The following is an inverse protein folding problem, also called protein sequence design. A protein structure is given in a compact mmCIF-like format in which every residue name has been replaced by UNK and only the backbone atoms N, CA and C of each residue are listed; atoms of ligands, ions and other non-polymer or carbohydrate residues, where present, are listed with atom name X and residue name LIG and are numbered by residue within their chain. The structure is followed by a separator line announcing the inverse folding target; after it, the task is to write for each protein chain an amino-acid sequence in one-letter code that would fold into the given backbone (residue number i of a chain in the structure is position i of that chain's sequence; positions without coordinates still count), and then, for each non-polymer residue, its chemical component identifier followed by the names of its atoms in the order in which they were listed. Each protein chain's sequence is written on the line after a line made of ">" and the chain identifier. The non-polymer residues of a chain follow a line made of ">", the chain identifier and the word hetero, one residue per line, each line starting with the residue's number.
data_IF_577088675039
#
_entry.id   IF_577088675039
#
_cell.length_a   1.000
_cell.length_b   1.000
_cell.length_c   1.000
_cell.angle_alpha   90.00
_cell.angle_beta   90.00
_cell.angle_gamma   90.00
#
_symmetry.space_group_name_H-M   'P 1'
#
loop_
_entity.id
_entity.type
_entity.pdbx_description
1 polymer ?
#
# COMPACT_ATOMS: atom_id res chain seq x y z
N UNK A 1 29.88 -67.78 -3.62
CA UNK A 1 30.90 -68.83 -4.53
C UNK A 1 30.71 -67.40 -5.90
N UNK A 2 31.57 -66.46 -6.12
CA UNK A 2 32.15 -66.22 -6.93
C UNK A 2 31.77 -66.16 -8.57
N UNK A 3 31.63 -65.04 -9.45
CA UNK A 3 32.83 -63.95 -9.60
C UNK A 3 32.50 -63.52 -10.67
N UNK A 4 33.25 -62.37 -11.27
CA UNK A 4 33.11 -61.35 -12.09
C UNK A 4 33.15 -61.42 -13.31
N UNK A 5 32.59 -60.61 -14.36
CA UNK A 5 32.70 -60.02 -15.58
C UNK A 5 31.78 -58.88 -15.45
N UNK A 6 32.98 -57.90 -15.85
CA UNK A 6 32.94 -56.64 -16.50
C UNK A 6 33.08 -57.01 -18.41
N UNK A 7 32.38 -56.25 -18.85
CA UNK A 7 32.65 -56.19 -20.52
C UNK A 7 32.03 -54.97 -20.63
N UNK A 8 33.08 -53.87 -21.67
CA UNK A 8 33.00 -53.13 -21.97
C UNK A 8 32.30 -52.33 -23.48
N UNK A 9 31.37 -51.77 -23.26
CA UNK A 9 30.62 -50.68 -24.49
C UNK A 9 31.11 -49.75 -24.64
N UNK A 10 31.73 -49.18 -26.02
CA UNK A 10 32.34 -48.12 -26.23
C UNK A 10 31.57 -47.15 -26.49
N UNK A 11 31.67 -45.41 -26.45
CA UNK A 11 30.95 -44.33 -26.69
C UNK A 11 31.37 -43.55 -27.96
N UNK A 12 30.75 -44.37 -28.74
CA UNK A 12 31.16 -43.51 -30.39
C UNK A 12 29.81 -44.22 -30.92
N UNK A 13 28.39 -43.77 -31.11
CA UNK A 13 27.67 -43.97 -32.27
C UNK A 13 26.68 -42.55 -32.10
N UNK A 14 26.66 -40.96 -32.23
CA UNK A 14 25.71 -40.18 -33.08
C UNK A 14 25.78 -39.91 -34.62
N UNK A 15 25.13 -40.34 -35.43
CA UNK A 15 24.78 -40.28 -36.39
C UNK A 15 24.01 -38.53 -36.83
N UNK A 16 24.59 -37.74 -37.89
CA UNK A 16 24.39 -36.48 -38.11
C UNK A 16 22.92 -36.25 -39.04
N UNK A 17 22.10 -35.86 -38.75
CA UNK A 17 21.02 -35.74 -39.55
C UNK A 17 21.36 -34.82 -40.77
N UNK A 18 20.74 -34.97 -42.07
CA UNK A 18 20.76 -34.18 -43.18
C UNK A 18 19.92 -33.42 -43.14
N UNK A 19 20.69 -32.17 -43.78
CA UNK A 19 20.62 -30.61 -43.75
C UNK A 19 19.33 -30.02 -44.47
N UNK A 20 18.32 -29.32 -44.83
CA UNK A 20 17.54 -29.07 -45.93
C UNK A 20 17.55 -28.40 -46.82
N UNK A 21 17.00 -28.42 -47.88
CA UNK A 21 17.53 -27.54 -49.53
C UNK A 21 17.53 -26.37 -49.22
N UNK A 22 18.50 -25.01 -49.76
CA UNK A 22 17.91 -23.78 -49.83
C UNK A 22 16.37 -23.26 -50.63
N UNK A 23 16.04 -22.27 -50.06
CA UNK A 23 14.74 -21.89 -51.13
C UNK A 23 15.18 -20.77 -51.51
N UNK A 24 15.01 -21.00 -52.70
CA UNK A 24 15.68 -19.77 -53.59
C UNK A 24 14.67 -18.51 -53.27
N UNK A 25 15.09 -17.52 -53.64
CA UNK A 25 14.43 -15.92 -53.67
C UNK A 25 13.38 -15.80 -54.41
N UNK A 26 12.52 -15.30 -54.22
CA UNK A 26 11.34 -14.41 -54.63
C UNK A 26 11.69 -13.12 -54.19
N UNK A 27 11.57 -11.74 -54.63
CA UNK A 27 11.71 -10.90 -55.37
C UNK A 27 10.96 -9.99 -55.02
N UNK A 28 11.30 -8.51 -54.13
CA UNK A 28 10.99 -7.25 -54.43
C UNK A 28 9.48 -7.00 -53.86
N UNK A 29 9.09 -6.30 -53.09
CA UNK A 29 8.68 -5.05 -52.57
C UNK A 29 9.57 -3.79 -51.34
N UNK A 30 9.94 -2.69 -51.75
CA UNK A 30 10.43 -2.11 -50.64
C UNK A 30 8.98 -1.42 -49.98
N UNK A 31 8.82 -1.59 -49.12
CA UNK A 31 8.44 -1.01 -48.05
C UNK A 31 8.86 -0.24 -47.68
N UNK A 32 8.69 1.29 -48.08
CA UNK A 32 9.06 2.83 -47.65
C UNK A 32 8.53 2.93 -46.35
N UNK A 33 9.20 3.15 -44.79
CA UNK A 33 8.67 3.68 -44.15
C UNK A 33 8.19 4.89 -44.18
N UNK A 34 6.97 5.44 -43.92
CA UNK A 34 6.12 6.82 -43.71
C UNK A 34 7.20 7.56 -42.97
N UNK A 35 7.78 8.17 -43.53
CA UNK A 35 8.67 9.50 -43.21
C UNK A 35 7.45 10.29 -42.97
N UNK A 36 6.87 10.16 -41.12
CA UNK A 36 6.40 11.65 -40.57
C UNK A 36 5.96 11.04 -39.18
N UNK A 37 6.19 10.14 -38.62
CA UNK A 37 6.14 9.65 -37.00
C UNK A 37 6.74 10.54 -36.46
N UNK A 38 8.14 10.99 -36.61
CA UNK A 38 8.54 11.87 -36.06
C UNK A 38 8.70 13.09 -35.79
N UNK A 39 8.07 13.88 -36.60
CA UNK A 39 7.29 15.17 -37.17
C UNK A 39 6.33 15.51 -36.44
N UNK A 40 5.24 15.02 -35.82
CA UNK A 40 4.34 14.79 -35.11
C UNK A 40 4.28 15.32 -33.78
N UNK A 41 5.28 13.95 -33.42
CA UNK A 41 5.57 13.88 -31.54
C UNK A 41 6.36 15.57 -31.52
N UNK A 42 7.15 16.00 -32.30
CA UNK A 42 8.21 16.98 -31.99
C UNK A 42 7.22 18.34 -32.03
N UNK A 43 6.08 18.32 -32.64
CA UNK A 43 5.09 19.69 -32.86
C UNK A 43 4.19 19.38 -31.29
N UNK A 44 3.49 17.93 -31.27
CA UNK A 44 2.82 18.27 -30.00
C UNK A 44 3.77 18.54 -28.68
N UNK A 45 5.08 18.56 -28.80
CA UNK A 45 5.76 19.59 -27.48
C UNK A 45 6.38 20.92 -27.22
N UNK A 46 5.64 22.07 -28.40
CA UNK A 46 6.03 23.17 -28.49
C UNK A 46 4.86 24.05 -28.75
N UNK A 47 4.45 24.55 -27.09
CA UNK A 47 3.66 25.07 -27.18
C UNK A 47 1.78 25.81 -27.31
N UNK A 48 1.31 25.09 -26.37
CA UNK A 48 -0.29 25.53 -26.23
C UNK A 48 -1.15 24.47 -26.02
N UNK A 49 -1.01 23.10 -26.28
CA UNK A 49 -2.12 22.21 -25.77
C UNK A 49 -1.67 22.31 -24.51
N UNK A 50 -0.67 21.96 -23.45
CA UNK A 50 -0.88 21.77 -21.74
C UNK A 50 -2.46 22.75 -21.25
N UNK A 51 -2.59 24.22 -21.51
CA UNK A 51 -4.07 24.75 -20.81
C UNK A 51 -5.02 23.87 -21.54
N UNK A 52 -5.27 23.37 -22.77
CA UNK A 52 -6.57 22.61 -23.04
C UNK A 52 -6.55 21.32 -22.70
N UNK A 53 -5.37 20.52 -22.47
CA UNK A 53 -5.18 18.96 -21.69
C UNK A 53 -5.87 19.06 -20.68
N UNK A 54 -5.46 20.35 -19.72
CA UNK A 54 -5.97 20.76 -18.26
C UNK A 54 -7.39 20.39 -18.11
N UNK A 55 -7.71 21.47 -19.27
CA UNK A 55 -8.97 21.85 -19.04
C UNK A 55 -10.12 20.53 -19.26
N UNK A 56 -9.87 20.01 -19.71
CA UNK A 56 -10.21 18.43 -20.64
C UNK A 56 -10.09 17.38 -19.78
N UNK A 57 -9.37 17.72 -18.98
CA UNK A 57 -9.05 16.52 -17.94
C UNK A 57 -10.15 16.74 -16.55
N UNK A 58 -10.13 18.34 -16.42
CA UNK A 58 -11.00 18.91 -15.09
C UNK A 58 -12.57 18.32 -15.67
N UNK A 59 -12.51 18.85 -16.68
CA UNK A 59 -14.15 18.09 -17.13
C UNK A 59 -14.08 16.82 -17.42
N UNK A 60 -13.16 15.82 -17.35
CA UNK A 60 -14.10 14.40 -17.50
C UNK A 60 -13.74 13.91 -15.80
N UNK A 61 -13.08 14.69 -14.63
CA UNK A 61 -13.17 14.35 -13.68
C UNK A 61 -14.60 14.89 -12.94
N UNK A 62 -15.29 15.70 -13.31
CA UNK A 62 -16.52 16.25 -12.96
C UNK A 62 -17.30 15.11 -13.04
N UNK A 63 -17.79 14.82 -14.62
CA UNK A 63 -18.58 14.20 -15.13
C UNK A 63 -18.47 12.71 -14.31
N UNK A 64 -17.35 11.75 -13.71
CA UNK A 64 -16.64 10.81 -13.56
C UNK A 64 -17.28 11.02 -11.80
N UNK A 65 -17.02 12.58 -11.20
CA UNK A 65 -17.44 12.43 -10.09
C UNK A 65 -19.28 12.14 -10.21
N UNK A 66 -19.71 12.99 -10.75
CA UNK A 66 -21.23 12.66 -11.43
C UNK A 66 -21.62 11.82 -11.54
N UNK A 67 -21.46 10.74 -12.27
CA UNK A 67 -21.35 9.50 -12.56
C UNK A 67 -21.71 8.59 -11.09
N UNK A 68 -20.51 8.56 -10.38
CA UNK A 68 -20.18 7.42 -9.27
C UNK A 68 -21.54 8.28 -8.21
N UNK A 69 -22.06 9.48 -8.17
CA UNK A 69 -22.68 9.89 -7.49
C UNK A 69 -24.42 9.71 -7.77
N UNK A 70 -24.48 9.42 -9.51
CA UNK A 70 -25.90 9.24 -9.78
C UNK A 70 -25.73 7.25 -9.51
N UNK A 71 -24.95 6.44 -9.43
CA UNK A 71 -24.78 5.36 -9.46
C UNK A 71 -25.16 5.01 -7.72
N UNK A 72 -24.64 6.01 -7.18
CA UNK A 72 -25.05 5.60 -5.57
C UNK A 72 -26.46 5.82 -5.24
N UNK A 73 -27.14 6.68 -5.90
CA UNK A 73 -28.48 7.14 -5.82
C UNK A 73 -29.64 5.77 -6.20
N UNK A 74 -28.82 5.17 -7.77
CA UNK A 74 -29.86 4.35 -8.17
C UNK A 74 -29.76 2.90 -7.39
N UNK A 75 -28.53 2.47 -6.62
CA UNK A 75 -28.19 1.51 -6.08
C UNK A 75 -28.72 1.14 -4.71
N UNK A 76 -29.56 2.28 -4.19
CA UNK A 76 -29.83 2.09 -2.57
C UNK A 76 -31.20 1.25 -2.07
N UNK A 77 -32.03 1.20 -3.47
CA UNK A 77 -32.54 -0.23 -3.44
C UNK A 77 -32.61 -1.85 -3.92
N UNK A 78 -31.61 -1.91 -4.57
CA UNK A 78 -31.17 -3.13 -4.56
C UNK A 78 -30.21 -3.91 -3.33
N UNK A 79 -29.98 -3.17 -2.11
CA UNK A 79 -28.84 -3.79 -1.45
C UNK A 79 -30.08 -4.40 -0.18
N UNK A 80 -31.22 -4.72 -0.17
CA UNK A 80 -32.10 -4.97 0.63
C UNK A 80 -32.48 -6.71 -0.46
N UNK A 81 -32.20 -6.54 -1.16
CA UNK A 81 -32.95 -8.17 -1.36
C UNK A 81 -31.07 -9.27 -1.67
N UNK A 82 -30.15 -8.67 -1.76
CA UNK A 82 -29.19 -9.84 -1.68
C UNK A 82 -28.67 -10.04 -0.04
N UNK A 83 -29.32 -9.35 0.80
CA UNK A 83 -29.94 -10.36 2.62
C UNK A 83 -30.21 -11.10 2.65
N UNK A 84 -30.94 -11.57 2.20
CA UNK A 84 -32.14 -12.76 2.30
C UNK A 84 -31.92 -14.09 1.23
N UNK A 85 -31.06 -13.77 0.70
CA UNK A 85 -30.45 -14.91 -0.48
C UNK A 85 -29.47 -15.75 0.60
N UNK A 86 -28.43 -15.74 1.39
CA UNK A 86 -27.49 -16.39 1.97
C UNK A 86 -27.83 -17.28 3.32
N UNK A 87 -29.19 -17.26 3.40
CA UNK A 87 -29.77 -18.09 4.33
C UNK A 87 -30.56 -19.58 4.07
N UNK A 88 -30.18 -20.34 3.25
CA UNK A 88 -30.61 -21.48 2.32
C UNK A 88 -29.68 -22.07 1.90
N UNK A 89 -28.51 -22.66 2.71
CA UNK A 89 -27.63 -23.66 2.08
C UNK A 89 -26.65 -24.35 2.85
N UNK A 90 -27.15 -24.45 4.07
CA UNK A 90 -26.35 -25.74 5.22
C UNK A 90 -27.11 -26.77 5.98
N UNK A 91 -27.92 -27.36 5.20
CA UNK A 91 -28.34 -29.30 5.59
C UNK A 91 -28.11 -29.72 4.42
N UNK A 92 -27.70 -31.02 4.13
CA UNK A 92 -28.14 -32.32 5.10
C UNK A 92 -26.36 -33.22 4.93
N UNK A 93 -25.86 -33.64 5.82
CA UNK A 93 -25.47 -35.20 5.90
C UNK A 93 -24.70 -36.01 6.50
N UNK A 94 -24.54 -37.48 6.95
CA UNK A 94 -24.20 -37.76 8.00
C UNK A 94 -23.23 -38.97 8.50
N UNK A 95 -22.97 -39.38 9.46
CA UNK A 95 -22.03 -40.58 9.84
C UNK A 95 -21.97 -41.18 11.29
N UNK A 96 -22.79 -42.08 12.16
CA UNK A 96 -22.23 -42.48 13.30
C UNK A 96 -21.17 -42.68 13.76
N UNK A 97 -21.24 -42.86 14.98
CA UNK A 97 -19.98 -44.09 16.02
C UNK A 97 -20.45 -43.36 18.02
N UNK A 98 -21.47 -45.23 17.84
CA UNK A 98 -21.77 -44.67 19.37
C UNK A 98 -20.10 -45.50 20.39
N UNK A 99 -20.59 -46.07 21.62
CA UNK A 99 -20.55 -45.25 22.75
C UNK A 99 -19.01 -46.00 23.53
N UNK A 100 -18.47 -44.93 24.73
CA UNK A 100 -17.61 -45.92 25.69
C UNK A 100 -17.70 -44.85 26.91
N UNK A 101 -18.37 -45.01 27.95
CA UNK A 101 -18.00 -45.09 29.53
C UNK A 101 -16.27 -44.36 29.95
N UNK A 102 -16.77 -43.66 30.94
CA UNK A 102 -16.48 -43.89 32.36
C UNK A 102 -16.34 -42.81 33.70
N UNK A 103 -17.04 -43.00 34.62
CA UNK A 103 -16.31 -42.43 36.10
C UNK A 103 -15.34 -41.66 36.24
N UNK A 104 -15.67 -40.67 37.37
CA UNK A 104 -16.45 -40.72 38.64
C UNK A 104 -15.92 -39.34 39.35
N UNK A 105 -16.55 -39.21 40.53
CA UNK A 105 -16.80 -38.35 41.51
C UNK A 105 -17.22 -37.19 41.71
N UNK A 106 -18.54 -37.17 42.20
CA UNK A 106 -19.02 -37.30 43.92
C UNK A 106 -18.85 -35.78 44.53
N UNK A 107 -19.51 -35.48 44.56
CA UNK A 107 -19.83 -34.63 45.78
C UNK A 107 -21.09 -34.14 46.57
N UNK A 108 -21.94 -35.02 46.97
CA UNK A 108 -23.19 -34.22 47.59
C UNK A 108 -22.90 -33.26 48.59
N UNK A 109 -23.54 -32.22 48.61
CA UNK A 109 -23.82 -31.50 50.45
C UNK A 109 -25.65 -31.14 49.94
N UNK A 110 -25.93 -32.05 51.02
CA UNK A 110 -27.24 -31.83 51.23
C UNK A 110 -27.86 -30.75 52.26
N UNK A 111 -28.10 -29.60 52.11
CA UNK A 111 -28.43 -28.67 53.53
C UNK A 111 -29.68 -27.99 53.24
N UNK A 112 -30.86 -28.86 53.48
CA UNK A 112 -32.29 -27.66 54.03
C UNK A 112 -32.51 -26.65 53.48
N UNK A 113 -33.41 -26.77 52.87
CA UNK A 113 -34.97 -26.02 52.46
C UNK A 113 -35.73 -26.43 53.80
N UNK A 114 -36.45 -24.59 54.14
CA UNK A 114 -37.13 -24.56 54.99
C UNK A 114 -38.71 -24.12 54.07
N UNK A 115 -39.59 -25.16 54.07
CA UNK A 115 -41.04 -23.86 53.94
C UNK A 115 -41.07 -23.38 55.18
N UNK A 116 -41.54 -22.67 54.66
CA UNK A 116 -42.45 -21.56 55.54
C UNK A 116 -43.54 -21.49 54.27
N UNK A 117 -44.44 -21.89 55.51
CA UNK A 117 -46.60 -21.52 55.18
C UNK A 117 -46.53 -20.52 54.36
N UNK A 118 -47.60 -20.18 53.87
CA UNK A 118 -48.91 -19.70 53.87
C UNK A 118 -48.10 -17.73 54.61
N UNK A 119 -47.83 -17.08 53.51
CA UNK A 119 -48.49 -15.64 53.08
C UNK A 119 -48.25 -15.19 51.85
N UNK A 120 -49.17 -14.86 50.96
CA UNK A 120 -49.30 -14.43 49.68
C UNK A 120 -49.47 -14.66 48.49
N UNK A 121 -49.70 -15.66 48.43
CA UNK A 121 -50.29 -16.33 46.98
C UNK A 121 -51.61 -15.23 46.44
N UNK A 122 -51.78 -14.84 44.98
CA UNK A 122 -51.71 -13.85 44.57
C UNK A 122 -53.34 -13.05 45.28
N UNK A 123 -53.33 -11.77 45.63
CA UNK A 123 -54.22 -11.07 45.54
C UNK A 123 -55.30 -11.45 44.34
N UNK A 124 -56.37 -11.71 44.15
CA UNK A 124 -57.05 -12.08 43.31
C UNK A 124 -57.83 -10.86 43.16
N UNK A 125 -58.16 -10.60 41.68
CA UNK A 125 -58.13 -8.93 40.53
C UNK A 125 -59.57 -8.92 40.84
N UNK A 126 -59.42 -8.37 42.65
CA UNK A 126 -60.73 -7.74 42.77
C UNK A 126 -60.39 -5.74 43.56
N UNK A 127 -60.41 -5.49 42.34
CA UNK A 127 -61.07 -3.72 42.26
C UNK A 127 -59.27 -3.40 42.98
N UNK A 128 -58.14 -3.25 41.92
CA UNK A 128 -57.31 -2.79 42.57
C UNK A 128 -58.05 -1.06 42.44
N UNK A 129 -57.37 -0.51 44.24
CA UNK A 129 -57.13 0.73 44.13
C UNK A 129 -57.11 1.93 42.90
N UNK A 130 -57.74 3.05 43.21
CA UNK A 130 -56.71 4.16 42.19
C UNK A 130 -55.51 4.33 42.25
N UNK A 131 -55.47 4.62 43.26
CA UNK A 131 -54.32 4.70 43.81
C UNK A 131 -53.09 3.71 43.54
N UNK A 132 -53.51 2.52 43.44
CA UNK A 132 -52.48 1.35 42.53
C UNK A 132 -52.57 1.51 40.95
N UNK A 133 -53.37 1.82 40.65
CA UNK A 133 -53.69 1.85 38.81
C UNK A 133 -52.55 3.15 38.92
N UNK A 134 -52.69 4.55 39.44
CA UNK A 134 -52.33 5.50 39.05
C UNK A 134 -50.52 5.24 38.98
N UNK A 135 -50.09 4.34 40.32
CA UNK A 135 -48.73 3.95 40.26
C UNK A 135 -48.08 3.23 39.30
N UNK A 136 -49.07 2.05 38.77
CA UNK A 136 -48.86 0.97 38.45
C UNK A 136 -48.39 1.81 36.57
N UNK A 137 -49.51 2.93 35.94
CA UNK A 137 -49.35 4.03 35.16
C UNK A 137 -47.99 4.60 35.15
N UNK A 138 -47.90 5.20 35.84
CA UNK A 138 -46.53 5.75 36.09
C UNK A 138 -45.14 5.43 36.52
N UNK A 139 -45.01 3.64 37.01
CA UNK A 139 -43.96 2.79 36.36
C UNK A 139 -43.84 2.47 34.87
N UNK A 140 -45.65 2.71 33.97
CA UNK A 140 -45.42 1.53 32.85
C UNK A 140 -44.70 2.57 31.83
N UNK A 141 -44.90 4.00 32.26
CA UNK A 141 -44.66 5.17 31.70
C UNK A 141 -42.86 5.50 31.77
N UNK A 142 -42.32 5.44 32.93
CA UNK A 142 -41.29 5.26 33.15
C UNK A 142 -40.58 4.28 32.25
N UNK A 143 -40.87 3.30 32.72
CA UNK A 143 -40.18 1.56 31.51
C UNK A 143 -39.92 2.55 30.62
N UNK A 144 -41.58 2.82 29.67
CA UNK A 144 -41.73 3.36 28.37
C UNK A 144 -40.40 4.29 27.83
N UNK A 145 -40.42 5.55 29.48
CA UNK A 145 -39.26 6.83 28.54
C UNK A 145 -37.68 6.08 28.76
N UNK A 146 -37.39 5.13 29.94
CA UNK A 146 -36.14 4.08 29.98
C UNK A 146 -35.37 3.69 28.64
N UNK A 147 -36.70 2.94 28.10
CA UNK A 147 -36.64 2.05 27.09
C UNK A 147 -36.14 2.63 26.01
N UNK A 148 -36.90 3.70 25.84
CA UNK A 148 -37.21 4.95 24.40
C UNK A 148 -35.68 5.70 24.57
N UNK A 149 -35.11 5.65 25.79
CA UNK A 149 -33.91 6.00 26.05
C UNK A 149 -32.57 5.03 26.33
N UNK A 150 -32.46 3.85 26.30
CA UNK A 150 -31.87 2.88 25.92
C UNK A 150 -31.53 2.94 24.48
N UNK A 151 -32.43 2.12 23.75
CA UNK A 151 -32.69 2.42 22.07
C UNK A 151 -31.88 3.45 22.05
N UNK A 152 -31.84 4.94 22.02
CA UNK A 152 -31.38 5.82 21.56
C UNK A 152 -29.48 5.73 22.04
N UNK A 153 -29.68 5.65 23.12
CA UNK A 153 -28.11 5.41 23.17
C UNK A 153 -27.01 4.14 22.14
N UNK A 154 -28.32 3.13 22.54
CA UNK A 154 -27.36 1.89 21.64
C UNK A 154 -27.20 2.37 20.41
N UNK A 155 -28.16 3.23 19.70
CA UNK A 155 -27.83 3.66 18.44
C UNK A 155 -26.25 4.60 17.77
N UNK A 156 -26.12 5.34 19.13
CA UNK A 156 -25.78 6.41 19.41
C UNK A 156 -23.92 5.51 19.73
N UNK A 157 -23.71 4.07 20.54
CA UNK A 157 -22.62 3.86 20.76
C UNK A 157 -22.30 3.13 19.59
N UNK A 158 -23.83 2.09 18.33
CA UNK A 158 -23.35 1.76 17.22
C UNK A 158 -22.36 2.67 16.24
N UNK A 159 -23.04 3.87 16.61
CA UNK A 159 -22.78 5.02 15.43
C UNK A 159 -21.03 5.15 15.85
N UNK A 160 -20.99 5.78 17.00
CA UNK A 160 -19.38 5.94 17.48
C UNK A 160 -18.34 5.14 17.15
N UNK A 161 -19.06 3.76 17.48
CA UNK A 161 -17.92 2.29 17.51
C UNK A 161 -17.77 2.07 15.63
N UNK A 162 -18.79 2.31 14.93
CA UNK A 162 -18.40 2.27 13.41
C UNK A 162 -17.83 3.56 13.23
N UNK A 163 -17.58 5.35 13.66
CA UNK A 163 -16.47 6.04 13.20
C UNK A 163 -15.64 5.61 14.20
N UNK A 164 -15.45 5.04 15.29
CA UNK A 164 -13.74 4.87 15.63
C UNK A 164 -13.37 3.44 14.79
N UNK A 165 -13.97 2.70 14.49
CA UNK A 165 -13.52 1.69 13.67
C UNK A 165 -12.24 2.30 12.24
N UNK A 166 -13.66 3.43 11.93
CA UNK A 166 -13.12 4.30 10.62
C UNK A 166 -12.19 4.98 10.47
N UNK A 167 -12.08 5.50 11.70
CA UNK A 167 -10.71 5.95 12.31
C UNK A 167 -9.50 5.64 12.19
N UNK A 168 -9.47 4.29 13.03
CA UNK A 168 -8.33 3.46 13.02
C UNK A 168 -7.98 2.88 11.59
N UNK A 169 -8.78 3.05 10.94
CA UNK A 169 -8.57 2.06 9.58
C UNK A 169 -7.80 3.33 8.69
N UNK A 170 -8.25 4.81 9.28
CA UNK A 170 -7.82 5.81 8.49
C UNK A 170 -6.04 5.77 8.52
N UNK A 171 -6.15 6.02 10.54
CA UNK A 171 -4.70 6.19 11.08
C UNK A 171 -3.73 4.91 10.69
N UNK A 172 -3.70 3.29 10.09
CA UNK A 172 -3.42 2.69 9.85
C UNK A 172 -3.15 2.74 8.44
N UNK A 173 -3.57 3.30 7.59
CA UNK A 173 -4.22 3.74 5.84
C UNK A 173 -2.77 4.91 5.74
N UNK A 174 -2.27 5.84 7.03
CA UNK A 174 -1.69 7.05 6.63
C UNK A 174 -0.35 6.76 7.38
N UNK A 175 -0.43 5.88 8.32
CA UNK A 175 1.10 5.04 8.62
C UNK A 175 1.92 4.05 7.70
N UNK A 176 0.60 3.74 7.12
CA UNK A 176 1.13 2.57 5.81
C UNK A 176 1.95 3.98 4.94
N UNK A 177 1.15 4.44 4.44
CA UNK A 177 1.56 5.56 3.67
C UNK A 177 2.92 6.14 3.93
N UNK A 178 3.05 6.85 4.72
CA UNK A 178 4.31 7.38 5.63
C UNK A 178 5.20 6.49 5.78
N UNK A 179 4.83 5.33 5.52
CA UNK A 179 6.46 4.13 5.87
C UNK A 179 6.80 3.74 4.87
N UNK A 180 5.85 3.97 3.39
CA UNK A 180 5.73 3.51 2.30
C UNK A 180 6.77 4.67 1.33
N UNK A 181 6.60 6.16 1.91
CA UNK A 181 6.84 7.38 1.48
C UNK A 181 8.22 7.85 1.78
N UNK A 182 8.38 7.42 3.19
CA UNK A 182 9.69 7.41 3.72
C UNK A 182 10.72 6.31 3.30
N UNK A 183 10.34 4.94 2.83
CA UNK A 183 11.09 4.16 2.14
C UNK A 183 11.47 4.40 0.88
N UNK A 184 10.15 5.19 -0.04
CA UNK A 184 10.63 5.32 -1.14
C UNK A 184 11.61 6.60 -1.22
N UNK A 185 11.28 7.59 -0.57
CA UNK A 185 12.51 8.85 -0.42
C UNK A 185 13.90 8.10 -0.02
N UNK A 186 13.67 7.28 0.81
CA UNK A 186 15.83 6.61 1.26
C UNK A 186 16.01 5.79 -0.24
N UNK A 187 15.10 4.66 -0.94
CA UNK A 187 15.73 4.49 -2.10
C UNK A 187 16.07 5.02 -2.69
N UNK A 188 15.48 6.33 -3.23
CA UNK A 188 15.53 7.33 -4.05
C UNK A 188 16.90 8.39 -3.74
N UNK A 189 17.14 8.68 -2.58
CA UNK A 189 18.46 9.00 -2.03
C UNK A 189 19.45 8.07 -2.37
N UNK A 190 19.49 6.67 -1.74
CA UNK A 190 20.52 5.87 -2.42
C UNK A 190 20.33 5.51 -3.58
N UNK A 191 20.08 5.79 -4.57
CA UNK A 191 19.85 5.62 -5.64
C UNK A 191 20.80 7.00 -6.91
N UNK A 192 20.41 8.11 -5.83
CA UNK A 192 20.86 9.30 -6.35
C UNK A 192 22.00 9.34 -5.84
N UNK A 193 22.41 8.93 -5.04
CA UNK A 193 23.80 9.15 -4.27
C UNK A 193 24.63 7.82 -5.19
N UNK A 194 24.24 6.68 -5.28
CA UNK A 194 25.02 5.59 -6.00
C UNK A 194 25.16 6.05 -7.49
N UNK A 195 24.21 6.91 -8.16
CA UNK A 195 25.02 7.49 -9.28
C UNK A 195 26.11 8.79 -9.12
N UNK A 196 25.84 9.56 -8.44
CA UNK A 196 26.50 10.37 -8.04
C UNK A 196 28.05 10.14 -7.27
N UNK A 197 28.04 8.94 -6.79
CA UNK A 197 29.40 8.22 -6.72
C UNK A 197 30.21 7.54 -7.66
N UNK A 198 29.14 7.05 -8.61
CA UNK A 198 29.61 6.74 -9.93
C UNK A 198 30.24 7.38 -10.84
N UNK A 199 29.58 8.70 -11.25
CA UNK A 199 30.42 9.84 -11.71
C UNK A 199 31.38 10.24 -11.08
N UNK A 200 31.43 10.43 -9.75
CA UNK A 200 33.07 10.75 -8.89
C UNK A 200 33.85 9.76 -9.25
N UNK A 201 33.76 8.37 -9.27
CA UNK A 201 34.89 7.32 -9.97
C UNK A 201 34.96 7.60 -11.49
N UNK A 202 33.84 7.40 -12.17
CA UNK A 202 34.56 7.97 -13.23
C UNK A 202 35.58 8.76 -13.52
N UNK A 203 35.96 10.32 -12.89
CA UNK A 203 36.20 11.37 -12.72
C UNK A 203 37.58 10.75 -12.09
N UNK A 204 37.71 10.40 -11.12
CA UNK A 204 38.83 9.70 -9.98
C UNK A 204 39.68 9.31 -10.98
N UNK A 205 39.32 8.13 -11.63
CA UNK A 205 40.10 7.21 -12.19
C UNK A 205 40.66 8.10 -13.96
N UNK A 206 39.99 9.22 -14.12
CA UNK A 206 40.71 10.01 -15.35
C UNK A 206 42.19 10.65 -14.80
N UNK A 207 42.78 10.84 -16.18
CA UNK A 207 43.89 12.05 -15.71
C UNK A 207 43.32 13.22 -14.89
N UNK A 208 43.93 13.99 -14.01
CA UNK A 208 43.82 15.21 -13.16
C UNK A 208 43.79 16.60 -14.51
N UNK A 209 44.39 16.56 -15.30
CA UNK A 209 44.32 17.67 -16.17
C UNK A 209 42.65 17.29 -17.57
N UNK A 210 42.34 16.05 -18.15
CA UNK A 210 41.36 16.34 -18.33
C UNK A 210 39.74 16.62 -17.34
N UNK A 211 40.30 15.44 -16.51
CA UNK A 211 39.24 16.06 -15.38
C UNK A 211 38.86 17.86 -15.17
N UNK A 212 40.01 18.68 -14.84
CA UNK A 212 39.73 19.51 -14.51
C UNK A 212 39.32 20.46 -15.78
N UNK A 213 39.37 20.58 -17.15
CA UNK A 213 38.81 20.74 -18.10
C UNK A 213 37.34 20.62 -18.63
N UNK A 214 37.18 19.39 -17.73
CA UNK A 214 35.60 18.87 -17.92
C UNK A 214 35.11 19.88 -17.27
N UNK A 215 35.47 19.52 -15.58
CA UNK A 215 34.96 20.26 -14.40
C UNK A 215 34.67 21.26 -14.58
N UNK A 216 35.73 22.26 -15.34
CA UNK A 216 35.54 23.79 -15.17
C UNK A 216 34.24 24.23 -15.87
N UNK A 217 33.67 23.37 -17.05
CA UNK A 217 32.46 23.37 -18.07
C UNK A 217 31.55 23.49 -17.05
N UNK A 218 31.36 22.90 -16.01
CA UNK A 218 30.68 22.31 -15.22
C UNK A 218 29.67 23.46 -14.83
N UNK A 219 28.45 23.62 -14.27
CA UNK A 219 27.59 24.67 -13.60
C UNK A 219 28.14 24.26 -11.98
N UNK A 220 28.36 25.40 -11.30
CA UNK A 220 29.25 25.73 -9.98
C UNK A 220 28.60 24.64 -9.07
N UNK A 221 27.15 24.29 -8.95
CA UNK A 221 26.66 23.91 -8.09
C UNK A 221 27.05 22.43 -8.10
N UNK A 222 26.77 22.18 -9.18
CA UNK A 222 27.14 20.51 -9.77
C UNK A 222 28.77 20.37 -9.42
N UNK A 223 29.26 20.90 -9.51
CA UNK A 223 31.07 21.10 -9.44
C UNK A 223 30.92 20.39 -7.66
N UNK A 224 30.42 21.80 -7.17
CA UNK A 224 30.60 21.37 -5.91
C UNK A 224 30.19 19.89 -4.96
N UNK A 225 29.21 19.25 -5.46
CA UNK A 225 28.49 18.34 -5.22
C UNK A 225 29.75 16.88 -5.66
N UNK A 226 29.91 16.43 -6.76
CA UNK A 226 30.98 15.94 -7.32
C UNK A 226 32.03 16.22 -6.11
N UNK A 227 32.96 17.32 -6.25
CA UNK A 227 34.18 17.58 -5.30
C UNK A 227 33.69 17.69 -3.67
N UNK A 228 32.96 17.76 -3.31
CA UNK A 228 32.72 16.90 -1.72
C UNK A 228 32.87 15.55 -1.90
N UNK A 229 32.53 14.47 -2.63
CA UNK A 229 32.39 13.96 -2.92
C UNK A 229 33.50 12.76 -3.15
N UNK A 230 34.55 13.41 -3.53
CA UNK A 230 35.71 13.03 -3.84
C UNK A 230 36.76 12.96 -2.93
N UNK A 231 37.62 11.84 -3.37
CA UNK A 231 38.64 11.73 -2.44
C UNK A 231 39.53 13.04 -2.11
N UNK A 232 39.86 13.56 -0.83
CA UNK A 232 41.18 14.74 -0.97
C UNK A 232 42.08 15.25 -2.07
N UNK A 233 42.68 14.02 -1.80
CA UNK A 233 43.69 13.91 -2.68
C UNK A 233 43.79 14.52 -3.77
N UNK A 234 42.58 13.32 -4.53
CA UNK A 234 42.38 13.64 -6.20
C UNK A 234 41.94 14.86 -6.02
N UNK A 235 41.16 15.30 -5.34
CA UNK A 235 40.55 17.03 -5.23
C UNK A 235 41.33 18.07 -5.51
N UNK A 236 42.34 17.66 -4.80
CA UNK A 236 44.08 18.62 -4.55
C UNK A 236 44.74 18.57 -6.47
N UNK A 237 44.61 17.51 -6.76
CA UNK A 237 45.40 17.33 -8.21
C UNK A 237 44.37 17.80 -9.08
N UNK A 238 43.42 17.58 -9.07
CA UNK A 238 42.34 18.64 -10.11
C UNK A 238 42.34 19.84 -9.92
N UNK A 239 42.37 20.64 -8.71
CA UNK A 239 42.32 22.02 -8.62
C UNK A 239 43.57 22.39 -8.96
N UNK A 240 44.88 21.82 -9.06
CA UNK A 240 45.95 22.15 -9.26
C UNK A 240 46.13 22.24 -10.62
N UNK A 241 45.37 21.56 -11.60
CA UNK A 241 44.98 21.50 -13.10
C UNK A 241 44.00 22.05 -13.67
N UNK A 242 43.55 23.06 -12.83
CA UNK A 242 42.21 24.08 -13.27
C UNK A 242 42.95 25.11 -13.45
N UNK A 243 42.22 26.03 -13.82
CA UNK A 243 42.80 28.07 -13.86
C UNK A 243 42.27 28.43 -12.15
N UNK A 244 42.99 29.58 -11.96
CA UNK A 244 43.03 30.39 -11.00
C UNK A 244 41.60 30.79 -10.49
N UNK A 245 41.25 30.88 -11.14
CA UNK A 245 39.55 31.95 -10.78
C UNK A 245 38.37 30.67 -10.61
N UNK A 246 38.89 29.79 -11.36
CA UNK A 246 37.62 28.69 -10.62
C UNK A 246 37.88 27.95 -9.75
N UNK A 247 39.05 28.03 -9.12
CA UNK A 247 39.66 26.64 -8.59
C UNK A 247 39.63 28.07 -6.91
N UNK A 248 39.77 29.26 -6.97
CA UNK A 248 39.05 30.29 -5.95
C UNK A 248 38.10 29.63 -5.82
N UNK A 249 37.28 29.91 -6.58
CA UNK A 249 36.03 30.14 -6.88
C UNK A 249 34.98 28.82 -6.00
N UNK A 250 35.59 27.42 -6.60
CA UNK A 250 35.34 26.29 -5.34
C UNK A 250 35.64 26.30 -4.20
N UNK A 251 37.00 26.68 -3.84
CA UNK A 251 37.53 26.99 -2.70
C UNK A 251 36.38 27.64 -1.55
N UNK A 252 36.11 28.50 -2.56
CA UNK A 252 35.58 29.82 -1.31
C UNK A 252 34.12 29.20 -0.95
N UNK A 253 33.27 28.74 -1.88
CA UNK A 253 31.92 27.74 -1.85
C UNK A 253 31.97 26.15 -1.06
N UNK A 254 32.84 26.50 -1.00
CA UNK A 254 33.23 25.00 -0.23
C UNK A 254 33.57 25.35 1.64
N UNK A 255 34.37 26.48 1.27
CA UNK A 255 34.99 26.80 2.89
C UNK A 255 33.27 27.52 3.57
N UNK A 256 32.39 28.04 2.35
CA UNK A 256 31.13 28.76 2.94
C UNK A 256 29.85 27.83 3.38
N UNK A 257 30.02 26.73 2.21
CA UNK A 257 28.88 25.29 3.03
C UNK A 257 29.36 24.59 4.17
N UNK A 258 30.51 24.53 4.51
CA UNK A 258 31.52 23.69 5.69
C UNK A 258 31.07 24.73 6.61
N UNK A 259 30.61 26.04 6.71
CA UNK A 259 30.43 26.73 7.81
C UNK A 259 29.36 27.31 8.33
N UNK A 260 28.13 26.98 8.02
CA UNK A 260 26.97 26.56 7.98
C UNK A 260 26.52 25.08 8.40
N UNK A 261 26.18 25.27 9.98
CA UNK A 261 25.43 24.13 10.71
C UNK A 261 24.40 23.79 9.56
N UNK A 262 24.48 22.87 9.50
CA UNK A 262 23.17 22.09 8.57
C UNK A 262 21.92 22.17 9.05
N UNK A 263 20.97 23.27 8.81
CA UNK A 263 19.68 23.31 8.99
C UNK A 263 19.04 23.05 8.40
N UNK A 264 18.72 21.87 8.26
CA UNK A 264 18.25 20.50 7.29
C UNK A 264 16.99 19.96 8.29
N UNK A 265 16.47 20.62 9.33
CA UNK A 265 15.60 20.62 10.62
C UNK A 265 13.64 20.52 9.84
N UNK A 266 13.70 20.32 8.68
CA UNK A 266 12.24 20.52 8.52
C UNK A 266 11.23 19.39 9.10
N UNK A 267 10.81 19.49 10.13
CA UNK A 267 9.71 18.49 11.04
C UNK A 267 8.23 18.78 9.73
#
# INVERSE_FOLDING_TARGET
>A
MTGAGRTSASPADWKPLPKPPPIMMSAAMPLKPPADASSFLNRLRRGRLLPLAMIACSGLLVVKISAIVSQAVTSAPLLIADAVAAEQAAEVSPAAGEPAKTEAADNKTEAAAPAADDANAPASPEFLSRSEMDLLQDLSDRRQKLEARSQELDTRERLLMATEQRIDRKIERLKSLESNIKALVKTHDEQAEAQLQNLVKIYEAMKPKDAARILEKLDLAVLLDVIERMKQKKVAEVLAQMNQATATEVTTELALRRQLPFNGDNS
#
